data_IF_840345106299
#
_entry.id   IF_840345106299
#
_cell.length_a   1.000
_cell.length_b   1.000
_cell.length_c   1.000
_cell.angle_alpha   90.00
_cell.angle_beta   90.00
_cell.angle_gamma   90.00
#
_symmetry.space_group_name_H-M   'P 1'
#
loop_
_entity.id
_entity.type
_entity.pdbx_description
1 polymer ?
#
# COMPACT_ATOMS: atom_id res chain seq x y z
N UNK A 1 3.16 -10.32 19.30
CA UNK A 1 3.94 -8.73 19.52
C UNK A 1 3.11 -7.44 19.75
N UNK A 2 2.86 -7.10 18.62
CA UNK A 2 2.15 -5.91 17.96
C UNK A 2 0.20 -5.69 18.25
N UNK A 3 0.01 -7.41 18.82
CA UNK A 3 -1.67 -7.32 19.33
C UNK A 3 -1.73 -7.03 20.79
N UNK A 4 -0.93 -6.87 21.56
CA UNK A 4 -1.20 -6.45 22.72
C UNK A 4 -0.96 -4.81 22.84
N UNK A 5 -0.84 -4.10 22.00
CA UNK A 5 -0.52 -2.72 22.14
C UNK A 5 -1.85 -1.71 21.73
N UNK A 6 -2.74 -2.22 21.52
CA UNK A 6 -3.61 -1.54 20.29
C UNK A 6 -5.10 -1.80 20.94
N UNK A 7 -5.38 -2.32 22.26
CA UNK A 7 -6.42 -2.00 23.27
C UNK A 7 -8.06 -2.07 22.71
N UNK A 8 -7.63 -2.65 21.47
CA UNK A 8 -8.92 -3.50 20.89
C UNK A 8 -9.30 -4.19 20.74
N UNK A 9 -9.15 -4.91 22.24
CA UNK A 9 -10.23 -6.57 22.14
C UNK A 9 -11.60 -6.13 23.32
N UNK A 10 -12.54 -6.08 22.01
CA UNK A 10 -13.32 -5.82 23.07
C UNK A 10 -14.83 -5.66 21.80
N UNK A 11 -14.75 -6.92 21.15
CA UNK A 11 -16.15 -7.10 20.64
C UNK A 11 -15.80 -8.58 19.91
N UNK A 12 -15.25 -9.88 20.16
CA UNK A 12 -15.75 -11.00 20.06
C UNK A 12 -15.83 -12.09 20.81
N UNK A 13 -16.99 -11.91 21.71
CA UNK A 13 -17.30 -12.44 22.48
C UNK A 13 -18.63 -13.01 22.58
N UNK A 14 -18.97 -14.42 21.97
CA UNK A 14 -20.11 -14.87 21.53
C UNK A 14 -20.73 -14.81 19.90
N UNK A 15 -19.28 -15.26 19.68
CA UNK A 15 -19.64 -16.86 18.38
C UNK A 15 -19.27 -18.28 19.02
N UNK A 16 -19.69 -18.94 19.60
CA UNK A 16 -19.82 -20.20 19.70
C UNK A 16 -19.35 -20.76 17.91
N UNK A 17 -18.17 -21.11 17.94
CA UNK A 17 -17.69 -21.53 16.79
C UNK A 17 -17.98 -22.60 17.18
N UNK A 18 -18.68 -23.90 16.28
CA UNK A 18 -18.51 -25.13 16.36
C UNK A 18 -17.17 -25.70 15.87
N UNK A 19 -16.91 -27.19 16.59
CA UNK A 19 -15.36 -27.74 16.72
C UNK A 19 -14.91 -27.49 15.02
N UNK A 20 -13.63 -26.44 15.19
CA UNK A 20 -13.05 -26.49 13.96
C UNK A 20 -12.05 -27.19 13.46
N UNK A 21 -12.29 -28.37 14.34
CA UNK A 21 -11.69 -29.49 13.47
C UNK A 21 -12.41 -30.05 12.56
N UNK A 22 -13.93 -30.19 12.64
CA UNK A 22 -14.79 -30.41 11.69
C UNK A 22 -14.60 -29.12 10.47
N UNK A 23 -13.98 -27.80 11.06
CA UNK A 23 -13.48 -26.64 9.83
C UNK A 23 -12.41 -27.21 9.10
N UNK A 24 -11.77 -27.77 9.28
CA UNK A 24 -10.33 -27.98 8.95
C UNK A 24 -10.38 -29.26 8.31
N UNK A 25 -11.28 -30.36 8.56
CA UNK A 25 -11.70 -31.47 8.18
C UNK A 25 -12.03 -31.10 6.92
N UNK A 26 -13.32 -30.34 6.44
CA UNK A 26 -14.36 -29.95 5.39
C UNK A 26 -13.92 -28.60 4.73
N UNK A 27 -12.75 -28.17 4.84
CA UNK A 27 -12.12 -26.56 3.75
C UNK A 27 -13.40 -25.76 4.02
N UNK A 28 -13.42 -25.42 5.26
CA UNK A 28 -14.75 -24.71 5.49
C UNK A 28 -14.15 -23.19 5.63
N UNK A 29 -14.69 -22.07 4.94
CA UNK A 29 -14.35 -20.50 4.34
C UNK A 29 -15.21 -20.04 5.64
N UNK A 30 -14.49 -19.09 5.87
CA UNK A 30 -15.11 -18.20 7.10
C UNK A 30 -15.49 -16.41 6.22
N UNK A 31 -16.32 -15.84 5.89
CA UNK A 31 -16.69 -14.58 5.49
C UNK A 31 -17.01 -13.76 6.27
N UNK A 32 -16.27 -12.46 7.32
CA UNK A 32 -16.31 -11.70 7.55
C UNK A 32 -17.00 -10.40 7.03
N UNK A 33 -17.88 -9.78 7.29
CA UNK A 33 -18.61 -8.77 6.15
C UNK A 33 -18.40 -7.40 6.86
N UNK A 34 -18.01 -6.37 6.37
CA UNK A 34 -17.44 -5.21 7.36
C UNK A 34 -16.18 -5.29 8.44
N UNK A 35 -14.99 -5.94 7.97
CA UNK A 35 -14.12 -6.48 8.98
C UNK A 35 -13.31 -5.02 8.94
N UNK A 36 -13.08 -4.62 7.93
CA UNK A 36 -12.32 -3.29 7.47
C UNK A 36 -14.00 -1.96 7.32
N UNK A 37 -13.64 -1.12 8.40
CA UNK A 37 -14.80 0.06 8.25
C UNK A 37 -14.45 0.92 6.76
N UNK A 38 -15.17 1.58 5.81
CA UNK A 38 -14.70 2.00 4.79
C UNK A 38 -13.95 3.34 4.96
N UNK A 39 -13.63 3.76 6.49
CA UNK A 39 -12.51 4.69 6.45
C UNK A 39 -10.94 4.22 6.43
N UNK A 40 -11.03 2.94 7.08
CA UNK A 40 -10.04 2.21 7.25
C UNK A 40 -9.43 1.63 5.36
N UNK A 41 -10.40 0.93 4.45
CA UNK A 41 -10.42 0.58 3.46
C UNK A 41 -9.84 2.05 2.62
N UNK A 42 -10.54 3.21 2.71
CA UNK A 42 -9.93 4.49 2.19
C UNK A 42 -8.30 4.43 2.44
N UNK A 43 -8.03 4.59 3.54
CA UNK A 43 -6.44 4.58 4.38
C UNK A 43 -5.68 3.86 3.68
N UNK A 44 -6.29 2.36 3.57
CA UNK A 44 -5.24 1.14 2.74
C UNK A 44 -5.15 1.61 1.54
N UNK A 45 -6.00 2.24 0.66
CA UNK A 45 -6.15 2.91 -0.74
C UNK A 45 -5.19 3.71 -0.90
N UNK A 46 -5.40 4.68 -0.37
CA UNK A 46 -4.09 5.72 0.10
C UNK A 46 -3.10 5.19 -0.25
N UNK A 47 -2.27 4.64 1.16
CA UNK A 47 -1.43 4.13 1.30
C UNK A 47 -0.38 3.30 -0.11
N UNK A 48 -1.38 2.38 -0.54
CA UNK A 48 -1.18 1.91 -1.81
C UNK A 48 -0.97 2.25 -3.30
N UNK A 49 -1.99 3.34 -3.33
CA UNK A 49 -1.69 3.94 -4.75
C UNK A 49 -1.26 5.52 -4.47
N UNK A 50 -0.35 5.32 -3.37
CA UNK A 50 0.89 6.03 -3.36
C UNK A 50 2.48 5.67 -3.21
N UNK A 51 2.45 4.46 -2.92
CA UNK A 51 3.36 3.52 -2.54
C UNK A 51 3.46 2.22 -3.11
N UNK A 52 2.78 2.06 -4.19
CA UNK A 52 2.56 0.50 -4.98
C UNK A 52 3.64 0.73 -5.56
N UNK A 53 4.44 -0.73 -6.56
CA UNK A 53 5.36 -0.86 -7.30
C UNK A 53 4.79 -2.01 -8.48
N UNK A 54 5.29 -2.22 -9.55
CA UNK A 54 4.96 -3.05 -10.31
C UNK A 54 5.05 -4.54 -9.61
N UNK A 55 4.00 -4.85 -10.19
CA UNK A 55 3.62 -6.39 -9.10
C UNK A 55 4.76 -7.74 -10.16
N UNK A 56 4.95 -8.73 -9.88
CA UNK A 56 5.66 -9.63 -10.21
C UNK A 56 4.41 -10.38 -11.50
N UNK A 57 3.03 -10.05 -11.64
CA UNK A 57 2.18 -10.54 -12.28
C UNK A 57 2.19 -9.07 -14.00
N UNK A 58 1.65 -9.61 -14.89
CA UNK A 58 1.28 -8.76 -15.75
C UNK A 58 0.22 -7.97 -14.74
N UNK A 59 0.37 -6.54 -15.42
CA UNK A 59 -1.03 -5.82 -14.72
C UNK A 59 -1.91 -5.76 -13.23
N UNK A 60 -0.38 -6.17 -12.34
CA UNK A 60 -0.93 -6.09 -10.85
C UNK A 60 0.16 -5.09 -10.57
N UNK A 61 0.14 -4.53 -9.63
CA UNK A 61 0.46 -3.55 -8.77
C UNK A 61 0.99 -4.01 -7.29
N UNK A 62 1.49 -3.70 -6.43
CA UNK A 62 2.29 -4.42 -5.20
C UNK A 62 2.66 -3.12 -3.90
N UNK A 63 2.55 -3.17 -2.97
CA UNK A 63 2.82 -2.38 -1.98
C UNK A 63 2.80 -3.41 -0.54
N UNK A 64 4.48 -3.66 0.02
CA UNK A 64 4.99 -4.66 1.16
C UNK A 64 5.11 -3.53 2.07
N UNK A 65 5.41 -4.24 3.14
CA UNK A 65 5.68 -3.43 4.35
C UNK A 65 6.86 -3.10 4.14
N UNK A 66 7.72 -4.19 3.87
CA UNK A 66 9.58 -3.78 3.55
C UNK A 66 9.65 -2.81 2.39
N UNK A 67 8.42 -2.60 1.18
CA UNK A 67 8.79 -1.45 0.38
C UNK A 67 8.66 0.35 1.14
N UNK A 68 7.50 0.10 2.08
CA UNK A 68 7.30 1.21 2.50
C UNK A 68 8.92 1.74 3.61
N UNK A 69 9.10 0.57 4.26
CA UNK A 69 10.62 1.03 5.24
C UNK A 69 11.87 1.16 3.70
N UNK A 70 11.87 0.70 2.79
CA UNK A 70 12.82 0.89 2.02
C UNK A 70 12.84 2.37 0.98
N UNK A 71 11.76 3.06 1.27
CA UNK A 71 11.09 4.00 0.63
C UNK A 71 10.91 5.60 1.58
N UNK A 72 11.38 5.02 2.86
CA UNK A 72 11.29 5.59 4.24
C UNK A 72 9.50 6.48 4.56
N UNK A 73 9.27 5.07 4.12
CA UNK A 73 7.46 5.46 4.34
C UNK A 73 7.26 4.54 5.58
N UNK A 74 7.72 4.02 6.66
CA UNK A 74 7.89 2.82 7.20
C UNK A 74 6.84 3.45 8.26
N UNK A 75 6.16 4.30 8.58
CA UNK A 75 5.31 5.01 9.37
C UNK A 75 3.98 4.65 8.76
N UNK A 76 3.79 4.41 7.77
CA UNK A 76 2.63 3.67 7.11
C UNK A 76 2.30 2.09 7.24
N UNK A 77 3.19 2.19 8.06
CA UNK A 77 2.99 0.72 8.75
C UNK A 77 1.95 0.41 9.68
N UNK A 78 1.58 1.51 10.21
CA UNK A 78 0.66 1.81 11.70
C UNK A 78 -0.26 1.02 11.29
N UNK A 79 -1.19 1.65 10.44
CA UNK A 79 -2.79 1.27 10.06
C UNK A 79 -3.14 -0.82 10.14
N UNK A 80 -1.76 -1.11 9.48
CA UNK A 80 -2.15 -2.77 9.32
C UNK A 80 -1.52 -3.26 10.33
N UNK A 81 -1.38 -2.69 11.43
CA UNK A 81 -0.99 -3.30 12.54
C UNK A 81 -2.24 -3.65 13.69
N UNK A 82 -3.06 -3.25 13.64
CA UNK A 82 -4.59 -3.73 14.32
C UNK A 82 -5.14 -4.56 13.33
N UNK A 83 -5.04 -4.21 11.93
CA UNK A 83 -5.97 -5.36 11.26
C UNK A 83 -5.28 -6.87 11.42
N UNK A 84 -3.54 -6.37 11.68
CA UNK A 84 -3.14 -7.81 11.68
C UNK A 84 -3.17 -8.42 12.87
N UNK A 85 -3.42 -7.92 13.98
CA UNK A 85 -3.33 -7.92 15.13
C UNK A 85 -5.13 -8.67 15.35
N UNK A 86 -6.19 -8.14 14.88
CA UNK A 86 -7.30 -8.56 14.71
C UNK A 86 -7.38 -9.98 13.41
N UNK A 87 -7.08 -10.10 12.48
CA UNK A 87 -6.62 -11.23 11.67
C UNK A 87 -5.82 -12.03 12.58
N UNK A 88 -5.15 -12.26 13.29
CA UNK A 88 -4.14 -13.23 14.27
C UNK A 88 -5.68 -13.21 15.41
N UNK A 89 -6.26 -12.40 16.14
CA UNK A 89 -6.96 -12.97 17.24
C UNK A 89 -8.27 -13.49 17.01
N UNK A 90 -8.40 -13.82 15.32
CA UNK A 90 -9.64 -14.64 15.10
C UNK A 90 -9.14 -15.81 14.51
N UNK A 91 -8.32 -15.80 14.54
CA UNK A 91 -8.05 -17.33 13.86
C UNK A 91 -6.68 -18.09 14.96
N UNK A 92 -6.24 -17.19 16.08
CA UNK A 92 -5.57 -17.50 17.34
C UNK A 92 -5.94 -18.28 18.47
N UNK A 93 -7.51 -18.01 18.59
CA UNK A 93 -7.89 -18.91 19.68
C UNK A 93 -8.09 -20.35 19.63
N UNK A 94 -7.82 -20.88 18.62
CA UNK A 94 -7.05 -22.45 17.94
C UNK A 94 -5.79 -22.78 17.36
N UNK A 95 -5.12 -21.69 16.91
CA UNK A 95 -3.65 -22.18 16.53
C UNK A 95 -2.46 -20.90 16.88
N UNK A 96 -1.64 -21.56 17.06
CA UNK A 96 -0.23 -20.66 17.37
C UNK A 96 0.26 -20.41 15.96
N UNK A 97 0.07 -18.73 15.54
CA UNK A 97 -0.09 -18.54 13.99
C UNK A 97 1.05 -17.33 13.78
N UNK A 98 1.58 -17.29 12.70
CA UNK A 98 2.76 -16.10 12.79
C UNK A 98 2.28 -15.45 11.40
N UNK A 99 2.01 -14.55 10.82
CA UNK A 99 1.89 -13.97 9.98
C UNK A 99 3.05 -13.77 8.88
N UNK A 100 3.08 -15.18 8.08
CA UNK A 100 4.04 -14.80 7.11
C UNK A 100 4.30 -13.99 5.87
N UNK A 101 3.57 -12.71 5.22
CA UNK A 101 3.29 -12.08 4.87
C UNK A 101 2.42 -10.81 5.12
N UNK A 102 2.54 -9.86 4.42
CA UNK A 102 1.09 -8.49 4.55
C UNK A 102 1.84 -7.97 3.20
N UNK A 103 0.78 -7.79 2.45
CA UNK A 103 1.00 -6.38 1.03
C UNK A 103 -0.87 -6.40 0.58
N UNK A 104 -0.65 -4.95 -0.13
CA UNK A 104 -1.50 -4.28 -0.28
C UNK A 104 -1.20 -4.79 -1.64
N UNK A 105 -2.33 -5.24 -2.48
CA UNK A 105 -2.28 -6.09 -3.85
C UNK A 105 -3.51 -5.39 -4.94
N UNK A 106 -2.90 -4.51 -5.76
CA UNK A 106 -4.36 -3.88 -6.97
C UNK A 106 -4.18 -4.86 -8.32
N UNK A 107 -4.58 -4.79 -8.73
CA UNK A 107 -5.50 -6.05 -10.19
C UNK A 107 -6.12 -4.65 -10.94
N UNK A 108 -5.54 -4.21 -11.91
CA UNK A 108 -5.81 -3.66 -12.73
C UNK A 108 -6.38 -4.13 -14.00
N UNK A 109 -6.82 -3.49 -15.04
CA UNK A 109 -7.49 -3.75 -16.22
C UNK A 109 -6.57 -4.74 -17.09
N UNK A 110 -7.00 -6.19 -17.56
CA UNK A 110 -6.39 -7.52 -17.66
C UNK A 110 -5.54 -8.09 -17.30
N UNK A 111 -5.77 -8.28 -15.82
CA UNK A 111 -5.51 -9.21 -14.83
C UNK A 111 -6.01 -9.93 -14.48
N UNK A 112 -5.33 -11.49 -14.37
CA UNK A 112 -6.40 -12.41 -13.93
C UNK A 112 -5.42 -13.20 -13.40
N UNK A 113 -5.76 -14.33 -12.50
CA UNK A 113 -5.21 -15.60 -12.16
C UNK A 113 -6.12 -16.80 -12.03
N UNK A 114 -5.58 -17.73 -12.73
CA UNK A 114 -5.78 -19.25 -13.32
C UNK A 114 -6.15 -19.74 -11.60
N UNK A 115 -6.49 -21.20 -11.64
CA UNK A 115 -6.89 -21.97 -10.56
C UNK A 115 -5.63 -22.40 -9.70
N UNK A 116 -5.67 -22.04 -8.52
CA UNK A 116 -4.28 -22.49 -8.14
C UNK A 116 -4.34 -22.28 -5.96
N UNK A 117 -4.09 -23.12 -5.64
CA UNK A 117 -3.90 -22.94 -4.15
C UNK A 117 -2.68 -21.98 -4.29
N UNK A 118 -2.61 -22.05 -2.23
CA UNK A 118 -2.14 -20.51 -1.77
C UNK A 118 -0.31 -21.29 -1.97
N UNK A 119 -0.60 -22.84 -1.50
CA UNK A 119 0.48 -23.60 -1.18
C UNK A 119 1.08 -24.12 -2.48
N UNK A 120 1.02 -23.96 -3.77
CA UNK A 120 1.15 -25.02 -4.82
C UNK A 120 2.33 -24.97 -5.26
N UNK A 121 3.75 -24.24 -4.58
CA UNK A 121 4.79 -24.27 -4.92
C UNK A 121 5.78 -25.14 -3.49
N UNK A 122 7.07 -25.30 -3.70
CA UNK A 122 7.52 -25.79 -2.64
C UNK A 122 7.72 -25.00 -1.10
N UNK A 123 7.93 -23.30 -1.62
CA UNK A 123 8.49 -23.00 -1.06
C UNK A 123 7.34 -21.59 -0.55
N UNK A 124 6.31 -22.60 -0.89
CA UNK A 124 5.03 -21.84 -0.38
C UNK A 124 4.23 -22.75 0.86
N UNK A 125 4.79 -24.02 0.87
CA UNK A 125 3.90 -25.00 1.32
C UNK A 125 3.73 -24.74 2.90
N UNK A 126 4.55 -23.79 3.02
CA UNK A 126 4.54 -23.50 4.66
C UNK A 126 3.44 -22.79 5.24
N UNK A 127 2.63 -21.91 4.01
CA UNK A 127 1.28 -21.34 4.67
C UNK A 127 0.32 -22.30 5.08
N UNK A 128 -0.70 -22.07 6.06
CA UNK A 128 -1.91 -22.61 6.51
C UNK A 128 -3.09 -21.95 6.06
N UNK A 129 -3.06 -20.69 6.21
CA UNK A 129 -4.25 -20.12 5.88
C UNK A 129 -3.86 -18.42 4.92
N UNK A 130 -5.02 -17.94 4.47
CA UNK A 130 -4.99 -17.10 3.55
C UNK A 130 -6.55 -15.82 3.94
N UNK A 131 -6.02 -14.95 3.13
CA UNK A 131 -7.63 -14.06 3.17
C UNK A 131 -7.65 -13.16 2.06
N UNK A 132 -8.99 -13.73 1.78
CA UNK A 132 -9.20 -12.89 -0.15
C UNK A 132 -10.71 -13.22 -0.40
N UNK A 133 -11.16 -12.17 -1.29
CA UNK A 133 -12.17 -12.79 -1.95
C UNK A 133 -11.96 -13.13 -3.62
N UNK A 134 -12.91 -14.09 -3.79
CA UNK A 134 -12.64 -15.46 -4.60
C UNK A 134 -13.75 -15.89 -5.90
N UNK A 135 -13.36 -16.10 -7.13
CA UNK A 135 -14.26 -17.44 -7.57
C UNK A 135 -13.30 -19.16 -6.98
N UNK A 136 -14.38 -19.92 -6.65
CA UNK A 136 -13.57 -21.14 -5.73
C UNK A 136 -14.15 -22.52 -6.78
N UNK A 137 -13.19 -23.43 -6.65
CA UNK A 137 -13.40 -24.66 -7.56
C UNK A 137 -14.86 -25.38 -7.01
N UNK A 138 -14.64 -25.54 -5.97
CA UNK A 138 -15.68 -26.38 -4.93
C UNK A 138 -15.99 -26.00 -3.58
N UNK A 139 -17.20 -26.47 -2.86
CA UNK A 139 -17.18 -25.79 -1.38
C UNK A 139 -18.54 -24.19 -1.89
N UNK A 140 -18.99 -24.03 -0.34
CA UNK A 140 -20.42 -22.89 -0.70
C UNK A 140 -19.45 -21.83 0.20
N UNK A 141 -19.10 -20.57 -0.20
CA UNK A 141 -19.44 -20.57 -1.85
C UNK A 141 -18.88 -20.49 -2.65
N UNK A 142 -19.05 -20.86 -4.15
CA UNK A 142 -18.53 -21.25 -5.02
C UNK A 142 -18.06 -19.78 -5.96
N UNK A 143 -18.57 -18.33 -5.16
CA UNK A 143 -18.16 -17.29 -6.38
C UNK A 143 -18.48 -16.39 -5.12
N UNK A 144 -17.57 -15.50 -5.09
CA UNK A 144 -17.39 -14.65 -3.51
C UNK A 144 -17.10 -12.86 -4.52
N UNK A 145 -18.37 -12.17 -4.76
CA UNK A 145 -18.29 -10.97 -4.79
C UNK A 145 -17.69 -9.89 -4.10
N UNK A 146 -16.59 -9.43 -4.41
CA UNK A 146 -15.92 -8.56 -4.07
C UNK A 146 -16.12 -6.81 -3.29
N UNK A 147 -16.42 -6.91 -2.05
CA UNK A 147 -17.33 -6.14 -1.64
C UNK A 147 -16.23 -5.39 -0.64
N UNK A 148 -16.25 -3.69 -0.39
CA UNK A 148 -15.39 -2.92 0.24
C UNK A 148 -15.18 -3.22 2.13
N UNK A 149 -14.16 -4.21 2.13
CA UNK A 149 -14.29 -4.10 3.88
C UNK A 149 -14.36 -5.71 4.22
N UNK A 150 -14.98 -6.35 3.45
CA UNK A 150 -14.97 -7.89 3.49
C UNK A 150 -13.89 -8.31 3.40
N UNK A 151 -13.81 -9.88 4.23
CA UNK A 151 -12.91 -10.31 4.06
C UNK A 151 -13.36 -11.83 4.41
N UNK A 152 -12.46 -12.76 3.88
CA UNK A 152 -12.81 -14.54 3.24
C UNK A 152 -11.32 -14.89 4.54
N UNK A 153 -11.85 -16.02 4.76
CA UNK A 153 -10.65 -16.59 5.42
C UNK A 153 -10.79 -18.22 5.06
N UNK A 154 -9.57 -18.54 4.61
CA UNK A 154 -9.58 -19.85 3.83
C UNK A 154 -8.35 -20.73 4.45
N UNK A 155 -8.32 -22.20 4.06
CA UNK A 155 -6.88 -22.90 4.09
C UNK A 155 -6.12 -22.77 2.75
N UNK A 156 -4.89 -22.54 2.64
CA UNK A 156 -3.97 -22.25 1.73
C UNK A 156 -4.15 -23.33 1.16
N UNK A 157 -4.40 -25.03 1.27
CA UNK A 157 -4.08 -26.09 0.70
C UNK A 157 -4.92 -26.43 -0.73
N UNK A 158 -5.03 -27.78 -1.29
CA UNK A 158 -5.91 -28.08 -1.98
C UNK A 158 -7.00 -27.95 -2.16
N UNK A 159 -7.60 -27.68 -0.42
CA UNK A 159 -9.55 -27.60 -0.58
C UNK A 159 -9.74 -26.24 -0.88
N UNK A 160 -8.98 -25.63 -1.26
CA UNK A 160 -9.32 -23.77 -1.21
C UNK A 160 -8.21 -23.34 -2.45
N UNK A 161 -8.55 -24.29 -3.71
CA UNK A 161 -8.70 -23.42 -5.08
C UNK A 161 -9.26 -23.06 -5.76
N UNK A 162 -8.48 -21.49 -6.12
CA UNK A 162 -9.36 -20.34 -6.21
C UNK A 162 -8.74 -19.84 -7.23
N UNK A 163 -9.21 -18.92 -8.13
CA UNK A 163 -9.05 -17.68 -9.21
C UNK A 163 -9.79 -16.53 -9.15
N UNK A 164 -9.43 -15.75 -9.76
CA UNK A 164 -9.58 -14.40 -10.03
C UNK A 164 -9.72 -13.87 -11.52
N UNK A 165 -11.03 -13.61 -11.81
CA UNK A 165 -11.60 -13.63 -13.02
C UNK A 165 -10.93 -12.45 -14.00
N UNK A 166 -10.98 -11.87 -15.47
CA UNK A 166 -10.01 -10.97 -15.71
C UNK A 166 -10.93 -9.78 -15.24
N UNK A 167 -10.19 -8.62 -14.94
CA UNK A 167 -10.64 -7.05 -14.71
C UNK A 167 -10.90 -7.06 -15.54
N UNK A 168 -12.07 -6.02 -15.75
CA UNK A 168 -12.56 -5.69 -17.43
C UNK A 168 -12.30 -4.44 -17.46
N UNK A 169 -12.60 -3.45 -16.09
CA UNK A 169 -12.32 -2.13 -15.60
C UNK A 169 -11.91 -1.76 -14.33
N UNK A 170 -11.32 -0.67 -14.11
CA UNK A 170 -10.91 -0.23 -12.78
C UNK A 170 -10.00 -1.21 -12.28
N UNK A 171 -9.61 -0.48 -11.04
CA UNK A 171 -8.38 -1.39 -10.14
C UNK A 171 -9.07 -1.65 -9.11
N UNK A 172 -9.22 -3.12 -8.65
CA UNK A 172 -9.55 -4.30 -7.39
C UNK A 172 -8.07 -4.03 -6.63
N UNK A 173 -8.79 -3.49 -5.65
CA UNK A 173 -7.85 -3.79 -4.24
C UNK A 173 -7.76 -4.72 -3.36
N UNK A 174 -6.84 -5.19 -2.47
CA UNK A 174 -6.82 -6.41 -1.96
C UNK A 174 -6.07 -6.29 -0.71
N UNK A 175 -5.74 -6.34 0.31
CA UNK A 175 -5.13 -6.43 1.66
C UNK A 175 -4.69 -8.28 1.91
N UNK A 176 -3.73 -8.29 1.39
CA UNK A 176 -3.53 -10.37 1.49
C UNK A 176 -2.51 -10.34 2.74
N UNK A 177 -3.18 -10.96 3.22
CA UNK A 177 -2.41 -11.93 4.81
C UNK A 177 -2.05 -13.30 4.04
N UNK A 178 -0.93 -13.81 4.91
CA UNK A 178 -0.63 -15.08 4.84
C UNK A 178 -0.18 -15.20 6.44
N UNK A 179 -0.82 -17.04 6.80
CA UNK A 179 -0.43 -16.70 8.00
C UNK A 179 0.41 -18.54 7.74
N UNK A 180 1.22 -18.78 8.87
CA UNK A 180 1.93 -20.26 9.13
C UNK A 180 2.35 -20.55 10.74
N UNK A 181 2.39 -21.66 10.74
CA UNK A 181 2.57 -22.19 12.17
C UNK A 181 4.19 -22.11 12.33
N UNK A 182 4.71 -22.00 11.14
CA UNK A 182 6.31 -22.26 11.29
C UNK A 182 6.98 -20.81 11.63
N UNK A 183 7.47 -20.19 12.73
CA UNK A 183 8.07 -19.74 13.29
C UNK A 183 9.13 -18.34 12.46
N UNK A 184 9.88 -19.21 12.25
CA UNK A 184 10.87 -18.95 10.83
C UNK A 184 10.50 -17.99 9.95
N UNK A 185 8.90 -18.01 9.92
CA UNK A 185 8.41 -17.32 8.50
C UNK A 185 8.20 -16.11 8.84
N UNK A 186 8.02 -16.06 9.78
CA UNK A 186 7.59 -14.45 10.99
C UNK A 186 7.57 -13.14 10.26
N UNK A 187 6.63 -12.45 9.45
CA UNK A 187 7.04 -11.33 9.09
C UNK A 187 7.67 -10.02 10.02
N UNK A 188 6.78 -9.81 11.52
CA UNK A 188 7.43 -9.25 12.62
C UNK A 188 8.77 -9.12 12.82
N UNK A 189 9.38 -10.50 12.63
CA UNK A 189 10.46 -10.48 13.56
C UNK A 189 11.71 -10.10 12.08
N UNK A 190 11.40 -10.17 10.49
CA UNK A 190 11.91 -9.48 9.76
C UNK A 190 12.17 -7.89 9.66
N UNK A 191 10.41 -7.29 10.03
CA UNK A 191 10.16 -6.21 9.60
C UNK A 191 11.13 -5.68 11.00
N UNK A 192 11.08 -6.04 12.35
CA UNK A 192 11.61 -5.35 13.55
C UNK A 192 13.04 -5.07 12.95
N UNK A 193 13.81 -6.37 12.79
CA UNK A 193 14.94 -6.42 12.39
C UNK A 193 15.66 -4.43 11.19
N UNK A 194 14.65 -4.64 9.80
CA UNK A 194 14.88 -3.61 9.39
C UNK A 194 14.44 -2.49 10.23
N UNK A 195 13.30 -1.87 10.34
CA UNK A 195 12.89 -1.29 11.40
C UNK A 195 14.10 -0.55 12.25
N UNK A 196 14.76 -1.70 13.15
CA UNK A 196 15.40 -1.24 13.97
C UNK A 196 16.85 -0.62 13.08
N UNK A 197 17.76 -1.34 12.25
CA UNK A 197 18.72 -1.02 11.74
C UNK A 197 18.22 0.65 10.65
N UNK A 198 17.49 0.95 10.28
CA UNK A 198 17.02 2.33 10.03
C UNK A 198 16.97 3.24 10.96
N UNK A 199 16.38 2.94 12.07
CA UNK A 199 16.37 4.09 12.96
C UNK A 199 17.65 3.70 14.12
N UNK A 200 18.27 3.14 14.44
CA UNK A 200 19.58 3.09 15.08
C UNK A 200 20.51 4.28 14.37
N UNK A 201 20.58 4.17 13.49
CA UNK A 201 21.80 5.28 12.82
C UNK A 201 21.39 6.64 12.63
N UNK A 202 20.31 7.30 12.96
CA UNK A 202 20.35 8.61 12.99
C UNK A 202 19.21 9.40 13.66
N UNK A 203 20.33 10.49 14.97
CA UNK A 203 19.75 11.73 15.73
C UNK A 203 18.39 12.64 14.61
N UNK A 204 17.28 12.05 14.26
CA UNK A 204 16.13 12.47 13.43
C UNK A 204 17.05 12.69 12.02
N UNK A 205 15.49 12.75 11.16
CA UNK A 205 15.07 13.62 10.79
C UNK A 205 13.60 14.38 10.70
N UNK A 206 13.55 15.66 10.96
CA UNK A 206 12.45 16.46 11.32
C UNK A 206 11.29 16.38 10.72
N UNK A 207 11.74 15.37 9.47
CA UNK A 207 10.50 15.02 8.69
C UNK A 207 10.60 13.71 7.92
N UNK A 208 9.83 12.64 8.00
CA UNK A 208 9.41 11.26 7.46
C UNK A 208 9.14 11.35 5.64
N UNK A 209 9.97 11.98 5.19
CA UNK A 209 9.85 12.65 3.72
C UNK A 209 10.07 11.27 2.77
N UNK A 210 9.42 10.58 1.61
CA UNK A 210 9.25 9.20 0.90
C UNK A 210 10.24 9.51 0.09
N UNK A 211 11.80 8.53 -0.05
CA UNK A 211 12.85 8.40 -1.40
C UNK A 211 11.97 7.24 -2.10
N UNK A 212 12.05 7.81 -3.72
CA UNK A 212 11.52 6.72 -4.68
C UNK A 212 12.72 5.19 -4.58
N UNK A 213 12.19 3.99 -4.94
CA UNK A 213 12.82 2.99 -5.30
C UNK A 213 13.59 3.25 -6.31
N UNK A 214 14.17 2.45 -6.88
CA UNK A 214 14.59 1.94 -8.36
C UNK A 214 13.53 1.91 -9.57
N UNK A 215 13.93 3.09 -10.43
CA UNK A 215 13.09 3.48 -11.52
C UNK A 215 12.18 1.89 -12.29
N UNK A 216 13.33 0.69 -12.12
CA UNK A 216 13.09 -0.29 -12.45
C UNK A 216 11.48 -1.00 -11.85
N UNK A 217 11.28 -0.82 -10.78
CA UNK A 217 10.45 -1.37 -9.87
C UNK A 217 9.04 -0.41 -10.46
N UNK A 218 9.01 0.57 -10.51
CA UNK A 218 8.30 1.78 -10.97
C UNK A 218 7.42 1.75 -12.48
N UNK A 219 8.65 1.26 -13.27
CA UNK A 219 8.23 0.92 -14.89
C UNK A 219 7.01 -0.01 -15.37
N UNK A 220 5.97 0.62 -15.62
CA UNK A 220 5.28 -0.73 -16.16
C UNK A 220 4.76 -1.13 -17.73
N UNK A 221 5.29 -2.17 -17.81
CA UNK A 221 5.20 -2.82 -19.19
C UNK A 221 3.67 -3.89 -18.94
N UNK A 222 3.21 -3.66 -20.47
CA UNK A 222 2.20 -4.83 -20.34
C UNK A 222 3.04 -6.07 -20.88
N UNK A 223 3.54 -6.01 -21.57
CA UNK A 223 4.29 -7.31 -21.98
C UNK A 223 5.41 -7.16 -21.35
N UNK A 224 5.83 -8.05 -20.12
CA UNK A 224 6.74 -8.59 -19.41
C UNK A 224 7.99 -9.58 -20.18
N UNK A 225 7.30 -9.92 -21.10
CA UNK A 225 8.68 -10.85 -21.97
C UNK A 225 9.61 -9.98 -22.75
N UNK A 226 9.36 -8.30 -23.15
CA UNK A 226 10.34 -7.99 -24.02
C UNK A 226 11.13 -6.78 -23.10
N UNK A 227 12.49 -7.55 -23.18
CA UNK A 227 13.88 -6.43 -22.38
C UNK A 227 13.24 -5.26 -22.71
N UNK A 228 12.86 -4.74 -24.14
CA UNK A 228 13.02 -3.30 -24.55
C UNK A 228 11.81 -2.61 -23.83
N UNK A 229 12.50 -1.51 -23.24
CA UNK A 229 11.15 -0.26 -22.65
C UNK A 229 10.49 0.20 -23.93
N UNK A 230 10.45 -0.01 -25.03
CA UNK A 230 10.22 1.05 -25.89
C UNK A 230 8.68 1.17 -25.51
N UNK A 231 8.02 0.18 -24.60
CA UNK A 231 6.24 0.44 -24.59
C UNK A 231 6.00 0.64 -23.01
N UNK A 232 5.22 1.47 -22.66
CA UNK A 232 4.90 1.17 -21.03
C UNK A 232 5.61 3.09 -20.46
N UNK A 233 5.03 3.24 -19.17
CA UNK A 233 4.97 4.69 -18.56
C UNK A 233 5.91 3.69 -16.94
N UNK A 234 6.01 5.11 -16.01
CA UNK A 234 6.31 5.31 -14.43
C UNK A 234 5.23 5.45 -14.28
N UNK A 235 4.78 4.84 -13.13
CA UNK A 235 3.48 4.12 -12.60
C UNK A 235 3.18 5.49 -11.29
N UNK A 236 4.28 6.30 -10.69
CA UNK A 236 3.84 7.54 -10.05
C UNK A 236 3.70 8.72 -10.77
N UNK A 237 4.33 8.46 -11.75
CA UNK A 237 3.99 9.74 -13.10
C UNK A 237 2.77 9.21 -13.31
N UNK A 238 2.34 8.51 -13.84
CA UNK A 238 0.70 7.65 -14.71
C UNK A 238 -0.41 8.54 -13.86
N UNK A 239 -0.13 7.93 -12.08
CA UNK A 239 -1.05 8.28 -10.97
C UNK A 239 -1.49 9.64 -10.68
N UNK A 240 -0.65 10.85 -11.13
CA UNK A 240 -0.53 11.82 -11.04
C UNK A 240 -1.09 12.53 -11.97
N UNK A 241 -0.81 11.88 -13.16
CA UNK A 241 -1.29 12.30 -14.53
C UNK A 241 -3.15 11.98 -15.12
N UNK A 242 -3.38 11.07 -14.08
CA UNK A 242 -4.75 10.51 -14.02
C UNK A 242 -5.39 11.43 -13.43
N UNK A 243 -4.97 11.95 -12.13
CA UNK A 243 -5.73 12.71 -11.42
C UNK A 243 -5.44 14.27 -11.70
N UNK A 244 -4.99 14.33 -12.71
CA UNK A 244 -4.70 15.99 -13.97
C UNK A 244 -3.79 16.83 -13.68
N UNK A 245 -2.37 15.99 -12.30
CA UNK A 245 -1.21 16.86 -12.30
C UNK A 245 -0.33 16.27 -13.04
N UNK A 246 0.34 17.51 -13.90
CA UNK A 246 1.20 17.62 -14.34
C UNK A 246 2.30 18.25 -13.70
N UNK A 247 4.14 17.45 -13.79
CA UNK A 247 5.12 17.96 -13.06
C UNK A 247 6.12 18.69 -13.89
N UNK A 248 6.38 20.04 -12.79
CA UNK A 248 7.65 20.50 -13.24
C UNK A 248 8.79 20.66 -12.42
N UNK A 249 9.94 19.77 -13.01
CA UNK A 249 11.25 19.67 -12.23
C UNK A 249 12.03 20.74 -12.17
N UNK A 250 12.81 21.29 -11.06
CA UNK A 250 13.52 22.50 -10.85
C UNK A 250 14.71 22.77 -11.57
N UNK A 251 15.28 21.88 -12.01
CA UNK A 251 16.28 22.21 -13.20
C UNK A 251 15.81 21.82 -14.96
N UNK A 252 16.78 22.41 -15.74
CA UNK A 252 16.07 22.29 -17.50
C UNK A 252 16.93 21.25 -17.79
N UNK A 253 15.94 19.97 -17.14
CA UNK A 253 16.34 19.10 -17.11
C UNK A 253 15.49 17.80 -18.62
N UNK A 254 15.27 19.06 -19.50
CA UNK A 254 14.68 18.65 -20.58
C UNK A 254 15.41 17.80 -21.25
N UNK A 255 16.61 17.58 -21.10
CA UNK A 255 17.58 16.53 -21.92
C UNK A 255 18.17 15.74 -21.26
N UNK A 256 17.28 15.11 -19.81
CA UNK A 256 18.10 14.61 -18.77
C UNK A 256 17.41 12.93 -19.31
N UNK A 257 18.32 11.72 -19.86
CA UNK A 257 17.35 10.51 -20.45
C UNK A 257 17.92 9.51 -19.36
N UNK A 258 17.55 9.94 -18.08
CA UNK A 258 17.47 8.82 -17.39
C UNK A 258 16.40 9.48 -16.02
N UNK A 259 15.67 8.76 -16.42
CA UNK A 259 14.26 8.88 -15.21
C UNK A 259 14.62 8.36 -13.93
N UNK A 260 15.57 7.74 -13.81
CA UNK A 260 16.08 7.30 -12.51
C UNK A 260 16.38 8.46 -11.39
N UNK A 261 17.29 8.96 -12.25
CA UNK A 261 17.78 10.63 -11.65
C UNK A 261 16.22 11.51 -11.50
N UNK A 262 15.71 11.77 -12.52
CA UNK A 262 14.63 12.50 -12.38
C UNK A 262 13.64 12.39 -11.17
N UNK A 263 13.55 10.80 -10.89
CA UNK A 263 12.16 10.39 -10.13
C UNK A 263 12.90 11.14 -8.03
N UNK A 264 14.41 10.99 -7.85
CA UNK A 264 14.66 12.01 -7.05
C UNK A 264 14.64 13.50 -6.98
N UNK A 265 14.21 13.68 -8.05
CA UNK A 265 14.56 15.78 -8.05
C UNK A 265 13.67 16.09 -7.64
N UNK A 266 13.61 17.09 -6.91
CA UNK A 266 12.76 18.17 -6.94
C UNK A 266 11.45 18.60 -7.64
N UNK A 267 10.34 18.80 -7.43
CA UNK A 267 9.77 19.45 -8.54
C UNK A 267 8.57 19.51 -8.30
N UNK A 268 7.61 20.50 -8.30
CA UNK A 268 6.89 21.33 -8.55
C UNK A 268 5.11 20.71 -9.46
N UNK A 269 4.02 20.68 -8.79
CA UNK A 269 3.15 19.93 -9.68
C UNK A 269 1.93 21.35 -10.07
N UNK A 270 1.46 21.18 -11.24
CA UNK A 270 0.61 21.95 -11.70
C UNK A 270 -0.34 21.02 -12.71
N UNK A 271 -1.80 22.26 -12.87
CA UNK A 271 -2.94 21.36 -12.98
C UNK A 271 -3.46 22.64 -14.05
N UNK A 272 -3.65 22.01 -15.40
CA UNK A 272 -4.20 23.04 -16.28
C UNK A 272 -2.89 23.82 -16.36
N UNK A 273 -3.31 25.15 -16.50
CA UNK A 273 -2.62 26.16 -16.88
C UNK A 273 -1.66 26.85 -15.44
N UNK A 274 -2.39 26.36 -14.30
CA UNK A 274 -1.84 27.08 -12.91
C UNK A 274 -0.42 25.95 -12.78
N UNK A 275 0.08 26.47 -12.19
CA UNK A 275 1.50 25.70 -11.45
C UNK A 275 1.74 26.02 -10.11
N UNK A 276 1.85 25.81 -9.35
CA UNK A 276 1.76 25.86 -7.35
C UNK A 276 3.37 25.58 -6.77
N UNK A 277 3.55 26.95 -6.41
CA UNK A 277 4.63 27.01 -5.63
C UNK A 277 5.43 25.87 -4.97
N UNK A 278 4.26 25.22 -4.36
CA UNK A 278 5.10 24.51 -3.09
C UNK A 278 6.50 23.52 -4.01
N UNK A 279 7.54 23.06 -3.41
CA UNK A 279 8.33 22.05 -3.77
C UNK A 279 7.95 20.94 -3.04
N UNK A 280 8.09 19.65 -3.90
CA UNK A 280 8.21 18.53 -3.37
C UNK A 280 9.41 17.99 -3.14
N UNK A 281 10.03 17.59 -2.64
CA UNK A 281 11.47 17.12 -2.77
C UNK A 281 11.48 15.46 -3.61
N UNK A 282 10.39 15.36 -4.27
CA UNK A 282 10.71 13.86 -5.18
C UNK A 282 8.72 14.10 -5.61
N UNK A 283 8.79 12.86 -6.51
CA UNK A 283 8.03 12.04 -7.19
C UNK A 283 6.89 11.90 -6.12
N UNK A 284 7.34 10.73 -5.13
CA UNK A 284 6.70 9.75 -4.16
C UNK A 284 6.23 10.45 -3.47
N UNK A 285 6.85 11.62 -2.81
CA UNK A 285 6.49 12.92 -2.17
C UNK A 285 5.24 13.58 -2.64
N UNK A 286 5.28 14.30 -3.56
CA UNK A 286 4.25 14.32 -4.27
C UNK A 286 3.04 13.64 -4.09
N UNK A 287 3.00 12.61 -4.87
CA UNK A 287 2.19 11.62 -5.28
C UNK A 287 1.71 11.06 -3.88
N UNK A 288 2.25 10.69 -2.47
CA UNK A 288 1.68 10.47 -1.31
C UNK A 288 0.77 11.96 -0.87
N UNK A 289 0.89 13.33 -1.21
CA UNK A 289 0.55 14.35 -0.89
C UNK A 289 -0.82 14.68 -1.60
N UNK A 290 -1.17 14.04 -3.05
CA UNK A 290 -2.11 14.17 -4.25
C UNK A 290 -2.91 13.36 -3.67
N UNK A 291 -2.52 11.54 -2.91
CA UNK A 291 -3.68 10.73 -3.10
C UNK A 291 -3.94 10.84 -1.34
N UNK A 292 -3.47 11.62 -0.85
CA UNK A 292 -4.09 11.85 0.71
C UNK A 292 -5.11 13.04 0.52
N UNK A 293 -4.64 14.01 -0.26
CA UNK A 293 -5.67 14.91 -0.73
C UNK A 293 -7.17 14.16 -1.23
N UNK A 294 -7.30 13.35 -2.48
CA UNK A 294 -8.01 12.54 -3.00
C UNK A 294 -9.12 11.35 -1.96
N UNK A 295 -7.97 11.00 -0.61
CA UNK A 295 -8.58 10.84 0.42
C UNK A 295 -9.35 11.45 1.26
N UNK A 296 -8.43 12.48 1.78
CA UNK A 296 -9.22 13.45 2.30
C UNK A 296 -10.37 15.00 2.07
N UNK A 297 -10.43 14.47 0.87
CA UNK A 297 -10.98 15.72 0.30
C UNK A 297 -12.22 16.18 0.64
N UNK A 298 -13.78 14.68 1.08
CA UNK A 298 -14.37 15.45 1.68
C UNK A 298 -14.29 16.69 3.27
N UNK A 299 -13.33 16.13 3.82
CA UNK A 299 -12.97 16.77 4.97
C UNK A 299 -12.54 18.33 4.63
N UNK A 300 -12.14 18.60 3.50
CA UNK A 300 -11.68 20.35 3.52
C UNK A 300 -12.99 21.23 3.00
N UNK A 301 -14.18 20.91 2.72
CA UNK A 301 -15.47 21.82 2.20
C UNK A 301 -15.44 22.33 3.67
N UNK A 302 -15.45 23.96 3.23
CA UNK A 302 -15.75 24.72 4.28
C UNK A 302 -15.24 25.56 5.55
N UNK A 303 -13.64 25.45 5.32
CA UNK A 303 -11.94 26.52 5.69
C UNK A 303 -12.64 27.46 5.22
N UNK A 304 -13.64 28.51 5.91
CA UNK A 304 -12.93 29.95 5.60
C UNK A 304 -11.83 30.66 6.15
N UNK A 305 -10.59 29.96 5.62
CA UNK A 305 -9.25 30.42 5.91
C UNK A 305 -8.46 31.26 4.77
N UNK A 306 -8.70 32.40 4.98
CA UNK A 306 -8.10 33.41 4.32
C UNK A 306 -6.61 32.79 4.66
N UNK A 307 -6.20 31.40 3.49
CA UNK A 307 -4.65 31.10 3.18
C UNK A 307 -4.23 31.77 1.88
N UNK A 308 -3.44 32.56 1.83
CA UNK A 308 -2.79 33.00 0.17
C UNK A 308 -2.59 32.21 -0.07
N UNK A 309 -2.91 30.96 -1.36
CA UNK A 309 -2.00 30.51 -2.10
C UNK A 309 -1.29 31.15 -3.79
N UNK A 310 -0.12 31.02 -3.19
CA UNK A 310 0.64 31.58 -4.53
C UNK A 310 0.09 30.79 -5.59
N UNK A 311 -0.59 30.62 -6.78
CA UNK A 311 -0.54 30.43 -8.21
C UNK A 311 0.37 31.03 -9.09
N UNK A 312 0.94 30.71 -10.00
CA UNK A 312 1.30 31.42 -11.22
C UNK A 312 1.19 30.48 -12.24
N UNK A 313 0.65 31.47 -13.38
CA UNK A 313 0.25 30.82 -14.75
C UNK A 313 1.71 30.51 -15.52
N UNK A 314 1.44 29.19 -16.28
CA UNK A 314 2.48 28.29 -16.84
C UNK A 314 3.41 29.50 -18.68
N UNK A 315 4.54 29.74 -17.82
CA UNK A 315 5.11 29.99 -18.91
C UNK A 315 4.93 29.43 -20.66
N UNK A 316 5.25 29.89 -21.84
CA UNK A 316 5.15 29.17 -22.49
C UNK A 316 6.39 28.20 -22.97
N UNK A 317 7.65 28.68 -22.12
CA UNK A 317 8.69 27.72 -22.41
C UNK A 317 8.44 26.48 -21.60
N UNK A 318 7.74 26.55 -20.20
CA UNK A 318 7.16 26.21 -19.07
C UNK A 318 6.43 24.35 -20.15
N UNK A 319 5.49 25.30 -20.68
CA UNK A 319 4.26 24.63 -21.46
C UNK A 319 4.89 23.17 -22.55
N UNK A 320 5.79 23.69 -23.41
CA UNK A 320 6.83 22.75 -24.24
C UNK A 320 7.86 22.11 -23.56
N UNK A 321 8.00 22.33 -22.18
CA UNK A 321 8.92 21.46 -21.35
C UNK A 321 7.98 20.37 -20.84
N UNK A 322 6.41 20.57 -20.93
CA UNK A 322 5.90 18.68 -20.13
C UNK A 322 5.53 18.05 -21.16
N UNK A 323 5.67 18.43 -22.47
CA UNK A 323 5.39 17.53 -23.47
C UNK A 323 6.59 16.77 -24.11
N UNK A 324 7.80 17.73 -23.57
CA UNK A 324 8.92 16.60 -23.73
C UNK A 324 9.16 15.71 -22.48
N UNK A 325 8.92 15.80 -21.15
CA UNK A 325 8.70 15.10 -19.56
C UNK A 325 7.85 14.25 -20.10
N UNK A 326 6.68 14.19 -20.37
CA UNK A 326 5.52 13.44 -20.73
C UNK A 326 6.09 12.35 -21.33
N UNK A 327 6.92 12.15 -22.71
CA UNK A 327 7.38 11.16 -23.77
C UNK A 327 8.71 10.27 -22.65
N UNK A 328 8.91 11.25 -21.87
CA UNK A 328 10.20 10.48 -21.18
C UNK A 328 9.62 9.28 -19.69
N UNK A 329 8.15 9.81 -19.38
CA UNK A 329 7.65 8.73 -18.36
C UNK A 329 6.63 8.26 -19.09
N UNK A 330 6.04 8.30 -20.25
CA UNK A 330 5.28 6.98 -20.74
C UNK A 330 5.71 7.34 -22.20
N UNK A 331 5.80 6.19 -23.13
CA UNK A 331 5.99 6.04 -24.36
C UNK A 331 4.46 5.94 -24.91
N UNK A 332 3.31 4.91 -24.43
CA UNK A 332 2.11 5.36 -24.70
C UNK A 332 1.15 5.80 -23.49
N UNK A 333 0.46 7.28 -23.93
CA UNK A 333 -0.33 7.79 -22.85
C UNK A 333 -2.15 7.35 -22.94
N UNK A 334 -2.26 6.29 -23.73
CA UNK A 334 -3.58 5.60 -24.32
C UNK A 334 -3.39 4.74 -22.99
N UNK A 335 -2.20 4.50 -23.34
CA UNK A 335 -2.28 2.99 -22.11
C UNK A 335 -2.35 3.44 -20.85
N UNK A 336 -1.65 4.65 -20.27
CA UNK A 336 -2.01 5.02 -19.16
C UNK A 336 -3.60 5.09 -18.65
N UNK A 337 -4.49 5.81 -19.73
CA UNK A 337 -5.59 5.87 -19.24
C UNK A 337 -6.02 4.18 -19.20
N UNK A 338 -5.97 3.23 -20.28
CA UNK A 338 -6.43 1.61 -20.39
C UNK A 338 -6.38 1.50 -18.75
N UNK A 339 -5.33 2.00 -18.29
CA UNK A 339 -4.67 0.56 -17.07
C UNK A 339 -5.14 1.03 -15.96
N UNK A 340 -5.61 2.24 -15.79
CA UNK A 340 -5.57 3.54 -14.57
C UNK A 340 -6.83 4.02 -14.40
N UNK A 341 -7.67 3.93 -15.53
CA UNK A 341 -9.10 4.49 -16.13
C UNK A 341 -9.81 4.27 -15.02
N UNK A 342 -10.46 4.52 -14.70
CA UNK A 342 -12.17 4.25 -13.69
C UNK A 342 -12.61 6.25 -13.85
N UNK A 343 -13.72 5.90 -14.76
CA UNK A 343 -14.52 7.15 -15.16
C UNK A 343 -15.49 7.91 -13.76
N UNK A 344 -15.08 7.18 -12.87
CA UNK A 344 -15.39 7.87 -11.64
C UNK A 344 -15.13 9.47 -11.49
N UNK A 345 -13.99 9.75 -11.56
CA UNK A 345 -13.29 10.81 -11.77
C UNK A 345 -14.31 12.03 -12.70
N UNK A 346 -14.90 11.69 -13.39
CA UNK A 346 -16.16 12.39 -14.51
C UNK A 346 -17.27 11.92 -14.05
N UNK A 347 -17.32 11.11 -12.93
CA UNK A 347 -19.10 10.90 -12.36
C UNK A 347 -19.58 11.57 -11.07
N UNK A 348 -18.72 11.38 -10.21
CA UNK A 348 -19.55 11.21 -8.61
C UNK A 348 -18.08 12.35 -7.67
N UNK A 349 -17.70 12.81 -8.18
CA UNK A 349 -16.98 14.10 -7.25
C UNK A 349 -16.18 14.89 -8.15
N UNK A 350 -17.16 15.69 -9.05
CA UNK A 350 -16.62 17.25 -9.64
C UNK A 350 -16.38 18.05 -8.11
N UNK A 351 -15.72 17.73 -7.15
CA UNK A 351 -15.27 18.58 -6.10
C UNK A 351 -14.50 19.54 -6.63
N UNK A 352 -14.85 21.25 -6.96
CA UNK A 352 -13.60 21.99 -7.55
C UNK A 352 -12.94 22.04 -6.71
N UNK A 353 -11.97 21.43 -7.33
CA UNK A 353 -10.46 21.19 -6.78
C UNK A 353 -10.05 22.74 -6.48
N UNK A 354 -9.09 22.96 -5.67
CA UNK A 354 -9.18 24.25 -4.99
C UNK A 354 -7.44 23.88 -4.78
N UNK A 355 -6.82 24.93 -4.65
CA UNK A 355 -5.14 24.87 -4.32
C UNK A 355 -5.04 25.45 -3.30
N UNK A 356 -5.98 26.58 -2.80
CA UNK A 356 -6.17 26.53 -1.28
C UNK A 356 -6.47 25.26 -0.30
N UNK A 357 -7.31 24.73 -0.69
CA UNK A 357 -7.55 22.73 0.26
C UNK A 357 -6.40 22.15 0.02
N UNK A 358 -5.90 22.19 -1.19
CA UNK A 358 -4.21 21.00 -1.31
C UNK A 358 -3.43 21.91 -0.74
N UNK A 359 -3.51 22.79 -0.31
CA UNK A 359 -2.02 24.02 0.63
C UNK A 359 -2.65 23.16 1.94
N UNK A 360 -3.85 23.44 2.59
CA UNK A 360 -4.20 22.52 3.81
C UNK A 360 -3.91 21.37 3.83
N UNK A 361 -3.95 20.70 2.83
CA UNK A 361 -3.87 19.00 2.51
C UNK A 361 -2.70 18.63 3.19
N UNK A 362 -1.65 19.63 1.98
CA UNK A 362 0.29 19.70 2.53
C UNK A 362 0.34 19.40 3.83
N UNK A 363 -0.04 20.38 4.70
CA UNK A 363 0.01 20.31 6.65
C UNK A 363 -0.42 19.22 7.36
N UNK A 364 -2.47 18.51 6.66
CA UNK A 364 -2.53 17.73 7.25
C UNK A 364 -1.76 16.60 7.28
N UNK A 365 -1.29 16.40 5.88
CA UNK A 365 -0.31 15.18 5.71
C UNK A 365 1.10 14.96 6.62
N UNK A 366 1.58 15.92 6.58
CA UNK A 366 2.59 16.31 7.81
C UNK A 366 2.05 16.07 8.59
N UNK A 367 1.12 16.18 9.43
CA UNK A 367 0.46 15.88 10.84
C UNK A 367 0.50 14.79 10.90
N UNK A 368 -0.51 13.85 9.77
CA UNK A 368 -0.95 12.43 9.53
C UNK A 368 0.50 11.60 9.60
N UNK A 369 1.36 11.54 9.00
CA UNK A 369 2.95 11.04 8.73
C UNK A 369 3.89 11.46 10.14
N UNK A 370 3.53 12.53 10.90
CA UNK A 370 4.29 13.09 12.08
C UNK A 370 3.28 11.94 13.13
N UNK A 371 2.14 11.74 12.85
CA UNK A 371 1.36 11.32 13.83
C UNK A 371 1.77 9.52 13.78
N UNK A 372 1.39 8.76 12.66
CA UNK A 372 2.14 7.69 12.55
C UNK A 372 3.63 7.20 13.24
N UNK A 373 4.33 8.04 12.76
CA UNK A 373 6.25 8.06 12.84
C UNK A 373 6.20 8.41 14.54
N UNK A 374 5.49 9.18 15.39
CA UNK A 374 5.31 8.98 16.66
C UNK A 374 4.59 7.50 17.14
N UNK A 375 3.70 6.93 16.70
CA UNK A 375 3.26 5.85 16.92
C UNK A 375 4.31 4.44 16.80
N UNK A 376 5.00 4.79 15.71
CA UNK A 376 5.80 3.70 14.99
C UNK A 376 7.13 3.37 16.14
N UNK A 377 7.43 4.91 16.13
CA UNK A 377 8.54 4.77 17.14
C UNK A 377 8.43 4.07 19.11
N UNK A 378 7.18 4.63 19.20
CA UNK A 378 6.83 4.11 20.42
C UNK A 378 6.85 2.28 20.25
N UNK A 379 5.70 1.95 19.57
CA UNK A 379 6.05 0.78 19.43
C UNK A 379 7.26 -0.32 19.48
N UNK A 380 8.19 0.43 18.48
CA UNK A 380 9.42 -0.03 18.26
C UNK A 380 9.98 -0.54 20.27
N UNK A 381 10.44 1.10 20.56
CA UNK A 381 10.69 1.70 21.98
C UNK A 381 9.87 0.28 22.91
N UNK A 382 8.62 -0.23 22.54
CA UNK A 382 8.16 -1.10 23.54
C UNK A 382 8.97 -2.56 23.06
N UNK A 383 8.77 -2.65 21.87
CA UNK A 383 9.51 -4.04 21.21
C UNK A 383 10.61 -4.48 21.74
N UNK A 384 11.89 -3.43 21.55
CA UNK A 384 13.60 -3.61 21.67
C UNK A 384 13.60 -4.03 23.29
N UNK A 385 12.68 -3.03 24.39
CA UNK A 385 12.32 -3.49 25.51
C UNK A 385 12.41 -4.73 25.84
N UNK A 386 11.25 -5.50 25.56
CA UNK A 386 10.80 -7.07 25.30
C UNK A 386 11.96 -8.11 24.77
N UNK A 387 12.53 -7.44 23.93
CA UNK A 387 13.64 -8.25 23.50
C UNK A 387 14.53 -8.32 24.64
N UNK A 388 14.87 -6.86 25.25
CA UNK A 388 15.88 -6.94 26.28
C UNK A 388 16.15 -7.61 27.16
N UNK A 389 14.91 -7.58 28.09
CA UNK A 389 14.02 -8.39 28.95
C UNK A 389 13.99 -9.77 28.97
N UNK A 390 13.98 -10.29 27.62
CA UNK A 390 13.90 -11.68 27.35
C UNK A 390 15.31 -12.02 27.27
N UNK A 391 16.07 -11.53 26.47
CA UNK A 391 17.80 -11.91 26.83
C UNK A 391 18.43 -11.80 28.25
N UNK A 392 18.05 -10.70 28.88
CA UNK A 392 17.87 -10.58 30.39
C UNK A 392 17.67 -12.23 31.27
N UNK A 393 16.88 -12.28 30.78
CA UNK A 393 16.16 -14.07 31.78
C UNK A 393 16.94 -14.97 31.28
N UNK A 394 17.38 -15.41 29.80
CA UNK A 394 18.24 -16.33 29.30
C UNK A 394 19.44 -16.64 29.94
N UNK A 395 19.84 -15.15 30.46
CA UNK A 395 21.40 -14.91 31.46
C UNK A 395 21.20 -15.27 32.73
N UNK A 396 19.60 -15.39 33.39
CA UNK A 396 19.72 -15.76 34.69
C UNK A 396 19.37 -16.58 34.98
N UNK A 397 19.18 -17.47 34.00
CA UNK A 397 19.47 -19.27 34.40
C UNK A 397 20.48 -19.49 34.97
N UNK A 398 20.31 -19.84 35.97
CA UNK A 398 21.65 -20.86 36.90
C UNK A 398 21.82 -22.02 35.68
N UNK A 399 23.23 -22.44 35.55
CA UNK A 399 23.81 -23.17 35.11
C UNK A 399 23.54 -24.86 36.02
N UNK A 400 22.59 -25.31 35.62
CA UNK A 400 22.97 -26.44 36.54
C UNK A 400 23.72 -27.05 36.40
N UNK A 401 24.86 -27.19 36.99
CA UNK A 401 25.78 -28.57 37.04
C UNK A 401 25.69 -29.64 37.56
#
# INVERSE_FOLDING_TARGET
MWSQLTGRVSAIQKMKMGDPEEAAEHGRRLILHNFLSFQECKELEFIHKSNCTVGYRPHVFSTTLSHLIATNSAHLIMPFVPIRGEGRGILWVQYELFVEFTGLISWSRGSSIGWHSDDNRPYLKQRDFARWTFSLQDGDPATIVPSGGDVVIYTADSHNIHSVDEITDGERLTLALWFSRDATYDEDAKLITLLSKNFLHDNAPELCLPFPASSNMYWFSPDQASSDQQLGFDICWARLHVLGYDQLFHQDKSYCSNISELLMEPLRLTRGDELFEHEFINILHALQVVQFYCWKAPDFKSAKVEETTTVVVLSQSQRERFVCLKSLFAKDVCLVDSVFSNVTFVGSAQHSFNWVDFRIAIAKWEDYVRKLHRELVKVLSVAERRCLERLHLCRTLPKTS
#
